data_IF_419026280508
#
_entry.id   IF_419026280508
#
_cell.length_a   1.000
_cell.length_b   1.000
_cell.length_c   1.000
_cell.angle_alpha   90.00
_cell.angle_beta   90.00
_cell.angle_gamma   90.00
#
_symmetry.space_group_name_H-M   'P 1'
#
loop_
_entity.id
_entity.type
_entity.pdbx_description
1 polymer ?
#
# COMPACT_ATOMS: atom_id res chain seq x y z
N UNK A 1 12.80 2.73 -0.22
CA UNK A 1 11.95 1.25 -0.38
C UNK A 1 11.53 0.89 -1.60
N UNK A 2 12.05 -0.46 -1.87
CA UNK A 2 11.50 -0.58 -3.22
C UNK A 2 10.05 -0.75 -3.12
N UNK A 3 9.39 -0.39 -4.50
CA UNK A 3 7.71 -0.84 -4.69
C UNK A 3 7.86 -1.55 -6.21
N UNK A 4 7.11 -2.98 -6.04
CA UNK A 4 6.65 -3.65 -7.17
C UNK A 4 5.23 -2.81 -7.97
N UNK A 5 5.54 -2.93 -9.47
CA UNK A 5 4.47 -2.32 -10.25
C UNK A 5 3.22 -2.92 -9.82
N UNK A 6 1.70 -2.47 -9.88
CA UNK A 6 0.57 -3.06 -9.26
C UNK A 6 -0.10 -2.84 -10.47
N UNK A 7 -1.24 -3.48 -11.05
CA UNK A 7 -2.09 -3.29 -12.26
C UNK A 7 -3.32 -3.36 -11.27
N UNK A 8 -3.61 -1.82 -11.78
CA UNK A 8 -5.38 -1.07 -10.96
C UNK A 8 -5.59 0.07 -11.69
N UNK A 9 -6.22 0.30 -11.32
CA UNK A 9 -6.95 1.37 -11.22
C UNK A 9 -6.27 2.46 -10.57
N UNK A 10 -6.05 2.77 -9.88
CA UNK A 10 -5.58 4.17 -9.05
C UNK A 10 -4.17 3.74 -8.09
N UNK A 11 -3.91 2.81 -8.53
CA UNK A 11 -2.81 2.49 -7.42
C UNK A 11 -1.44 2.07 -8.61
N UNK A 12 -0.48 2.99 -8.96
CA UNK A 12 0.95 2.62 -9.77
C UNK A 12 1.70 1.09 -9.21
N UNK A 13 2.23 1.32 -8.00
CA UNK A 13 2.75 0.48 -7.29
C UNK A 13 2.92 0.56 -5.91
N UNK A 14 3.34 -0.17 -5.26
CA UNK A 14 3.36 -0.91 -3.83
C UNK A 14 4.74 -1.62 -3.16
N UNK A 15 5.11 -1.13 -2.30
CA UNK A 15 6.04 -1.60 -1.39
C UNK A 15 6.06 -1.98 0.14
N UNK A 16 6.77 -2.45 0.90
CA UNK A 16 6.50 -2.87 2.12
C UNK A 16 7.98 -3.06 2.52
N UNK A 17 7.83 -2.58 4.43
CA UNK A 17 9.11 -2.44 5.08
C UNK A 17 8.63 -3.40 5.97
N UNK A 18 9.19 -4.52 6.54
CA UNK A 18 8.73 -5.54 7.36
C UNK A 18 8.95 -5.46 8.86
N UNK A 19 10.40 -4.58 8.62
CA UNK A 19 10.56 -4.01 10.06
C UNK A 19 10.36 -2.50 10.46
N UNK A 20 9.68 -2.14 9.83
CA UNK A 20 9.12 -1.07 10.75
C UNK A 20 7.38 -0.98 10.17
N UNK A 21 6.94 -1.94 9.63
CA UNK A 21 5.75 -2.22 9.66
C UNK A 21 4.90 -1.22 8.64
N UNK A 22 5.62 -0.73 7.33
CA UNK A 22 5.31 0.51 6.76
C UNK A 22 5.09 0.18 5.51
N UNK A 23 3.74 -0.11 4.49
CA UNK A 23 3.00 0.25 3.59
C UNK A 23 3.67 1.41 2.97
N UNK A 24 4.31 1.12 1.47
CA UNK A 24 4.38 2.52 0.93
C UNK A 24 3.60 2.27 -0.52
N UNK A 25 2.54 3.52 -0.50
CA UNK A 25 1.60 3.32 -1.98
C UNK A 25 2.04 4.33 -3.08
N UNK A 26 2.26 4.57 -4.15
CA UNK A 26 2.68 5.83 -5.36
C UNK A 26 0.69 4.87 -5.86
N UNK A 27 0.19 6.46 -6.13
CA UNK A 27 -0.68 6.38 -6.53
C UNK A 27 -0.91 6.87 -8.16
N UNK A 28 -1.88 6.57 -9.28
CA UNK A 28 -1.35 7.20 -10.34
C UNK A 28 -1.83 8.65 -10.22
N UNK A 29 -0.77 9.83 -11.00
CA UNK A 29 -0.68 10.99 -10.87
C UNK A 29 0.34 11.04 -9.67
N UNK A 30 1.64 10.33 -9.86
CA UNK A 30 2.81 10.25 -8.53
C UNK A 30 3.00 10.59 -6.99
N UNK A 31 1.40 10.95 -6.55
CA UNK A 31 1.65 10.94 -4.82
C UNK A 31 1.56 9.23 -4.46
N UNK A 32 2.65 9.47 -3.36
CA UNK A 32 3.12 8.58 -2.47
C UNK A 32 2.64 9.15 -1.74
N UNK A 33 2.15 7.86 -0.10
CA UNK A 33 1.84 7.64 0.69
C UNK A 33 2.55 6.50 1.45
N UNK A 34 2.81 6.53 2.99
CA UNK A 34 2.98 5.36 3.38
C UNK A 34 1.82 4.97 4.69
N UNK A 35 2.00 4.08 4.75
CA UNK A 35 0.81 3.82 5.73
C UNK A 35 1.60 2.45 6.88
N UNK A 36 1.20 2.84 8.33
CA UNK A 36 1.91 2.72 9.02
C UNK A 36 1.24 1.31 10.30
N UNK A 37 2.03 1.00 10.31
CA UNK A 37 1.51 -0.30 11.72
C UNK A 37 0.69 -1.48 10.77
N UNK A 38 0.74 -1.48 9.59
CA UNK A 38 0.83 -2.92 8.97
C UNK A 38 1.43 -3.76 8.73
N UNK A 39 1.05 -4.74 9.48
CA UNK A 39 1.52 -6.04 9.88
C UNK A 39 1.77 -7.05 8.88
N UNK A 40 2.82 -7.93 8.56
CA UNK A 40 3.14 -8.82 7.19
C UNK A 40 2.15 -9.61 6.83
N UNK A 41 1.29 -10.09 8.08
CA UNK A 41 -0.20 -10.78 7.53
C UNK A 41 -1.07 -10.05 6.62
N UNK A 42 -1.13 -9.00 6.71
CA UNK A 42 -2.08 -7.93 6.24
C UNK A 42 -1.43 -7.30 4.77
N UNK A 43 -0.18 -7.34 4.76
CA UNK A 43 0.52 -6.83 3.46
C UNK A 43 0.45 -7.78 2.51
N UNK A 44 0.42 -9.22 2.92
CA UNK A 44 0.25 -10.74 2.18
C UNK A 44 -0.96 -11.13 1.46
N UNK A 45 -1.66 -10.44 2.21
CA UNK A 45 -3.60 -10.62 1.65
C UNK A 45 -3.30 -9.27 0.42
N UNK A 46 -2.59 -8.56 0.80
CA UNK A 46 -2.80 -6.89 0.32
C UNK A 46 -2.23 -7.59 -1.14
N UNK A 47 -0.83 -8.05 -1.18
CA UNK A 47 -0.23 -8.69 -2.35
C UNK A 47 -1.19 -9.94 -3.38
N UNK A 48 -1.92 -10.48 -2.69
CA UNK A 48 -2.45 -11.73 -3.04
C UNK A 48 -4.33 -11.40 -3.30
N UNK A 49 -4.54 -9.88 -3.21
CA UNK A 49 -5.94 -9.38 -3.63
C UNK A 49 -6.01 -9.67 -5.44
N UNK A 50 -7.18 -10.22 -5.50
CA UNK A 50 -7.62 -10.04 -7.00
C UNK A 50 -7.24 -8.54 -7.30
N UNK A 51 -7.83 -7.53 -6.53
CA UNK A 51 -8.10 -5.98 -6.81
C UNK A 51 -7.75 -5.72 -5.66
N UNK A 52 -6.16 -5.02 -5.70
CA UNK A 52 -5.26 -4.41 -4.64
C UNK A 52 -6.03 -2.90 -4.42
N UNK A 53 -6.46 -2.57 -5.73
CA UNK A 53 -7.64 -1.07 -4.81
C UNK A 53 -8.57 -1.37 -4.34
N UNK A 54 -9.63 -2.34 -4.85
CA UNK A 54 -10.53 -2.67 -3.77
C UNK A 54 -9.66 -3.35 -2.79
N UNK A 55 -8.71 -3.84 -2.18
CA UNK A 55 -8.37 -4.00 -1.25
C UNK A 55 -8.26 -3.01 -0.21
N UNK A 56 -6.91 -2.35 -0.95
CA UNK A 56 -6.70 -1.25 0.06
C UNK A 56 -7.77 -0.26 0.71
N UNK A 57 -8.46 0.77 -0.38
CA UNK A 57 -10.19 1.06 -0.33
C UNK A 57 -10.78 1.08 1.08
N UNK A 58 -10.87 -0.63 0.73
CA UNK A 58 -11.82 -1.31 2.21
C UNK A 58 -10.70 -2.12 3.52
N UNK A 59 -9.50 -2.05 3.85
CA UNK A 59 -8.65 -2.19 4.79
C UNK A 59 -7.98 -1.45 5.40
N UNK A 60 -7.05 -0.41 4.31
CA UNK A 60 -6.04 -0.05 4.31
C UNK A 60 -6.22 1.28 5.07
N UNK A 61 -7.08 1.78 3.51
CA UNK A 61 -6.96 4.01 3.63
C UNK A 61 -7.43 4.22 4.95
N UNK A 62 -8.40 3.94 4.97
CA UNK A 62 -9.09 4.60 6.62
C UNK A 62 -8.61 3.79 7.78
N UNK A 63 -8.36 2.87 7.94
CA UNK A 63 -7.68 1.72 8.73
C UNK A 63 -6.32 1.74 9.82
N UNK A 64 -5.46 3.02 9.30
CA UNK A 64 -3.90 2.73 9.40
C UNK A 64 -3.79 4.53 9.74
N UNK A 65 -2.59 4.94 9.99
CA UNK A 65 -2.05 6.28 10.54
C UNK A 65 -1.15 6.24 9.24
N UNK A 66 -0.99 7.75 8.75
CA UNK A 66 -0.68 7.49 7.38
C UNK A 66 0.36 9.09 7.10
N UNK A 67 0.93 9.18 6.29
CA UNK A 67 1.47 10.44 5.80
C UNK A 67 1.92 10.27 4.47
N UNK A 68 1.52 12.02 3.80
CA UNK A 68 2.02 11.69 2.56
C UNK A 68 4.01 12.03 2.14
N UNK A 69 4.91 10.83 1.35
CA UNK A 69 6.36 11.24 1.49
C UNK A 69 6.59 11.53 0.33
N UNK A 70 5.39 11.73 -0.77
CA UNK A 70 6.44 12.34 -2.23
C UNK A 70 5.24 12.75 -3.07
#
# INVERSE_FOLDING_TARGET
MERDLVSSSNIMSAGYDPDNETLEIEFKGGTVYQYYNVNAHLYEQFSGAASKGQFFNANIKNSFPFSRVG
#
